data_IF_045842518083
#
_entry.id   IF_045842518083
#
_cell.length_a   1.000
_cell.length_b   1.000
_cell.length_c   1.000
_cell.angle_alpha   90.00
_cell.angle_beta   90.00
_cell.angle_gamma   90.00
#
_symmetry.space_group_name_H-M   'P 1'
#
loop_
_entity.id
_entity.type
_entity.pdbx_description
1 polymer ?
#
# COMPACT_ATOMS: atom_id res chain seq x y z
N UNK A 1 18.21 22.90 21.26
CA UNK A 1 17.51 21.59 21.10
C UNK A 1 16.62 20.72 22.09
N UNK A 2 16.99 20.55 23.61
CA UNK A 2 15.91 19.95 24.53
C UNK A 2 14.37 20.77 24.61
N UNK A 3 14.11 21.53 24.04
CA UNK A 3 12.77 22.25 24.03
C UNK A 3 11.89 21.29 23.33
N UNK A 4 12.36 21.26 21.54
CA UNK A 4 11.46 21.18 21.04
C UNK A 4 11.07 19.66 21.25
N UNK A 5 12.22 18.54 21.73
CA UNK A 5 12.20 16.95 21.36
C UNK A 5 10.79 17.30 22.82
N UNK A 6 11.27 17.67 24.08
CA UNK A 6 10.04 17.76 25.20
C UNK A 6 8.69 18.11 24.29
N UNK A 7 8.69 19.32 23.69
CA UNK A 7 7.17 19.56 23.10
C UNK A 7 6.38 18.23 22.42
N UNK A 8 7.35 17.81 21.36
CA UNK A 8 6.66 16.93 20.99
C UNK A 8 6.17 15.43 21.54
N UNK A 9 7.34 15.29 22.76
CA UNK A 9 7.20 14.22 23.68
C UNK A 9 5.43 14.71 24.07
N UNK A 10 5.48 15.84 25.39
CA UNK A 10 4.50 16.60 25.64
C UNK A 10 2.81 16.21 24.35
N UNK A 11 3.21 16.60 23.31
CA UNK A 11 1.83 16.25 22.73
C UNK A 11 1.81 15.02 22.01
N UNK A 12 2.70 14.29 22.03
CA UNK A 12 2.19 12.87 21.95
C UNK A 12 1.62 11.85 23.23
N UNK A 13 1.82 12.48 24.61
CA UNK A 13 1.55 11.87 25.87
C UNK A 13 0.06 12.46 25.45
N UNK A 14 0.02 14.03 25.23
CA UNK A 14 -1.52 14.66 25.65
C UNK A 14 -2.52 13.39 24.50
N UNK A 15 -2.06 12.88 22.70
CA UNK A 15 -2.94 12.37 22.37
C UNK A 15 -3.26 11.54 22.80
N UNK A 16 -2.60 10.61 23.34
CA UNK A 16 -2.57 8.96 23.90
C UNK A 16 -3.15 9.77 24.97
N UNK A 17 -3.69 10.26 25.69
CA UNK A 17 -3.92 10.59 27.25
C UNK A 17 -5.83 10.91 27.05
N UNK A 18 -6.14 11.44 25.74
CA UNK A 18 -7.62 12.28 24.77
C UNK A 18 -8.38 11.00 24.41
N UNK A 19 -9.29 10.82 25.03
CA UNK A 19 -10.61 9.55 23.90
C UNK A 19 -11.37 10.17 23.30
N UNK A 20 -10.74 11.34 23.20
CA UNK A 20 -11.21 11.94 21.68
C UNK A 20 -10.95 12.14 20.43
N UNK A 21 -11.10 11.13 19.88
CA UNK A 21 -11.07 11.00 17.94
C UNK A 21 -10.56 12.65 17.17
N UNK A 22 -11.65 13.16 17.44
CA UNK A 22 -11.22 15.15 16.92
C UNK A 22 -10.93 15.49 17.77
N UNK A 23 -10.01 16.63 18.23
CA UNK A 23 -9.29 17.01 19.24
C UNK A 23 -9.27 18.54 18.63
N UNK A 24 -9.11 19.50 18.86
CA UNK A 24 -9.79 21.09 18.53
C UNK A 24 -8.28 21.65 18.49
N UNK A 25 -7.33 20.90 18.41
CA UNK A 25 -5.85 21.22 17.51
C UNK A 25 -5.27 19.42 17.58
N UNK A 26 -4.79 19.36 16.20
CA UNK A 26 -4.56 18.45 15.36
C UNK A 26 -2.97 18.35 15.66
N UNK A 27 -2.18 17.31 16.30
CA UNK A 27 -0.72 17.05 16.07
C UNK A 27 -0.02 16.06 15.26
N UNK A 28 0.05 15.87 14.18
CA UNK A 28 0.81 14.48 13.30
C UNK A 28 1.88 14.60 13.84
N UNK A 29 2.61 13.48 13.55
CA UNK A 29 4.41 13.07 13.62
C UNK A 29 4.37 12.23 13.06
N UNK A 30 5.52 12.54 12.11
CA UNK A 30 6.46 11.81 11.06
C UNK A 30 7.43 11.50 11.20
N UNK A 31 8.01 10.66 10.80
CA UNK A 31 9.76 10.34 11.02
C UNK A 31 9.94 9.89 9.27
N UNK A 32 11.18 10.59 8.87
CA UNK A 32 12.10 10.68 7.50
C UNK A 32 12.18 9.67 7.29
N UNK A 33 11.61 8.74 6.35
CA UNK A 33 11.84 7.26 5.82
C UNK A 33 13.08 7.26 4.73
N UNK A 34 12.92 7.65 3.93
CA UNK A 34 14.12 8.04 3.00
C UNK A 34 13.79 9.19 1.43
N UNK A 35 14.53 9.23 1.67
CA UNK A 35 14.26 10.59 -0.28
C UNK A 35 13.86 9.50 -1.53
N UNK A 36 13.09 10.15 -1.85
CA UNK A 36 12.59 9.89 -3.38
C UNK A 36 13.38 10.49 -4.20
N UNK A 37 13.29 9.98 -5.10
CA UNK A 37 14.08 10.79 -7.01
C UNK A 37 13.06 11.95 -7.56
N UNK A 38 11.56 11.85 -7.16
CA UNK A 38 10.91 13.10 -7.37
C UNK A 38 9.14 12.69 -6.50
N UNK A 39 8.50 13.66 -6.88
CA UNK A 39 7.43 13.68 -6.59
C UNK A 39 5.96 13.21 -7.36
N UNK A 40 4.93 13.64 -7.29
CA UNK A 40 4.23 13.18 -8.36
C UNK A 40 4.44 13.67 -9.71
N UNK A 41 5.26 14.80 -10.09
CA UNK A 41 6.11 15.33 -11.02
C UNK A 41 7.12 14.63 -11.03
N UNK A 42 7.87 15.07 -11.89
CA UNK A 42 9.64 15.09 -12.45
C UNK A 42 10.07 15.60 -11.80
N UNK A 43 9.77 16.97 -12.06
CA UNK A 43 10.34 18.67 -10.93
C UNK A 43 10.03 18.80 -10.14
N UNK A 44 9.17 17.95 -9.02
CA UNK A 44 9.01 18.16 -7.77
C UNK A 44 10.39 17.53 -6.63
N UNK A 45 10.85 18.19 -5.50
CA UNK A 45 11.40 16.85 -4.76
C UNK A 45 10.41 16.24 -3.83
N UNK A 46 11.01 15.37 -3.37
CA UNK A 46 9.95 14.50 -2.25
C UNK A 46 10.41 13.16 -1.48
N UNK A 47 10.23 13.40 -0.81
CA UNK A 47 10.26 12.29 0.76
C UNK A 47 9.38 11.37 1.35
N UNK A 48 9.70 10.39 1.61
CA UNK A 48 8.68 9.63 2.23
C UNK A 48 9.22 9.78 3.95
N UNK A 49 8.07 9.41 4.44
CA UNK A 49 7.59 9.75 5.72
C UNK A 49 6.78 8.49 6.80
N UNK A 50 7.16 8.04 7.62
CA UNK A 50 6.42 6.87 8.53
C UNK A 50 5.85 7.39 10.01
N UNK A 51 4.89 6.91 9.84
CA UNK A 51 4.43 6.68 11.43
C UNK A 51 4.93 6.00 12.65
N UNK A 52 5.74 7.00 13.44
CA UNK A 52 6.30 6.27 14.37
C UNK A 52 6.14 5.03 15.03
N UNK A 53 6.45 4.07 15.72
CA UNK A 53 5.95 2.48 16.11
C UNK A 53 4.83 1.99 15.16
N UNK A 54 4.40 2.34 13.87
CA UNK A 54 3.86 1.44 13.07
C UNK A 54 4.09 -0.09 13.14
N UNK A 55 3.70 -0.71 13.27
CA UNK A 55 4.24 -2.30 12.88
C UNK A 55 3.00 -3.02 12.27
N UNK A 56 2.07 -2.24 11.56
CA UNK A 56 1.13 -3.07 11.26
C UNK A 56 1.92 -3.35 9.38
N UNK A 57 1.76 -4.24 8.75
CA UNK A 57 2.21 -4.41 7.52
C UNK A 57 1.33 -3.28 6.69
N UNK A 58 1.86 -2.40 5.84
CA UNK A 58 1.72 -1.49 5.02
C UNK A 58 2.79 -1.33 3.96
N UNK A 59 2.52 -0.56 2.91
CA UNK A 59 3.92 -0.31 1.63
C UNK A 59 5.20 0.35 2.29
N UNK A 60 5.63 1.23 3.35
CA UNK A 60 6.07 1.94 3.77
C UNK A 60 7.44 0.97 4.65
N UNK A 61 6.67 -0.27 5.15
CA UNK A 61 7.43 -1.03 5.75
C UNK A 61 7.72 -2.77 5.14
N UNK A 62 6.93 -2.87 3.86
CA UNK A 62 7.04 -3.84 2.62
C UNK A 62 8.41 -4.13 2.89
N UNK A 63 9.13 -5.34 2.84
CA UNK A 63 9.74 -6.79 2.21
C UNK A 63 9.76 -6.43 0.79
N UNK A 64 10.91 -5.93 -0.06
CA UNK A 64 11.29 -5.55 -1.20
C UNK A 64 12.23 -6.76 -1.45
N UNK A 65 11.52 -7.89 -2.48
CA UNK A 65 12.40 -9.16 -2.81
C UNK A 65 13.21 -8.75 -4.17
N UNK A 66 12.99 -7.64 -4.77
CA UNK A 66 13.28 -6.93 -6.01
C UNK A 66 12.89 -5.68 -6.54
N UNK A 67 13.55 -5.57 -7.55
CA UNK A 67 13.04 -3.91 -8.25
C UNK A 67 14.02 -2.75 -7.66
N UNK A 68 13.17 -1.63 -8.68
CA UNK A 68 14.04 -0.52 -7.94
C UNK A 68 13.68 0.27 -6.63
N UNK A 69 13.71 1.28 -5.81
CA UNK A 69 13.76 2.35 -4.84
C UNK A 69 11.63 2.72 -5.56
N UNK A 70 10.58 2.55 -4.39
CA UNK A 70 9.16 3.12 -5.08
C UNK A 70 9.72 4.42 -5.55
N UNK A 71 8.68 5.03 -6.24
CA UNK A 71 8.32 6.21 -6.88
C UNK A 71 7.33 6.72 -5.94
N UNK A 72 6.96 7.73 -5.44
CA UNK A 72 5.77 8.83 -5.12
C UNK A 72 4.48 7.71 -5.52
N UNK A 73 4.31 7.68 -6.81
CA UNK A 73 2.82 7.09 -7.79
C UNK A 73 3.10 5.52 -7.07
N UNK A 74 3.99 5.59 -7.09
CA UNK A 74 4.18 3.89 -6.90
C UNK A 74 3.77 3.19 -5.39
N UNK A 75 3.73 4.49 -4.43
CA UNK A 75 3.41 4.31 -2.74
C UNK A 75 2.32 4.22 -3.21
N UNK A 76 1.68 5.20 -3.62
CA UNK A 76 -0.09 5.53 -4.10
C UNK A 76 -0.87 4.81 -4.65
N UNK A 77 -0.22 4.05 -5.87
CA UNK A 77 -0.85 3.00 -6.27
C UNK A 77 -0.90 1.52 -5.48
N UNK A 78 0.17 1.22 -5.23
CA UNK A 78 0.32 0.49 -4.15
C UNK A 78 -0.76 0.18 -3.15
N UNK A 79 -0.39 1.09 -2.22
CA UNK A 79 -1.07 1.58 -1.14
C UNK A 79 -2.74 1.62 -1.22
N UNK A 80 -3.45 1.86 -2.47
CA UNK A 80 -4.87 2.03 -3.25
C UNK A 80 -4.95 0.61 -3.36
N UNK A 81 -4.35 -0.44 -3.87
CA UNK A 81 -4.36 -1.46 -4.46
C UNK A 81 -4.26 -2.68 -2.85
N UNK A 82 -3.11 -2.35 -1.91
CA UNK A 82 -3.32 -2.86 -0.55
C UNK A 82 -4.43 -2.71 0.35
N UNK A 83 -5.14 -1.36 0.17
CA UNK A 83 -6.22 -0.94 0.92
C UNK A 83 -7.64 -1.40 0.28
N UNK A 84 -7.45 -1.58 -1.39
CA UNK A 84 -8.95 -2.45 -1.54
C UNK A 84 -8.68 -4.16 -1.32
N UNK A 85 -7.64 -4.93 -1.55
CA UNK A 85 -7.55 -6.06 -1.61
C UNK A 85 -7.94 -6.50 0.21
N UNK A 86 -7.31 -5.62 1.22
CA UNK A 86 -7.80 -6.01 2.54
C UNK A 86 -9.18 -6.28 2.72
N UNK A 87 -10.45 -5.44 1.97
CA UNK A 87 -11.72 -5.48 2.43
C UNK A 87 -12.24 -6.98 2.33
N UNK A 88 -11.66 -7.75 1.39
CA UNK A 88 -11.81 -9.12 1.35
C UNK A 88 -10.89 -10.41 1.93
N UNK A 89 -12.47 -10.89 2.84
CA UNK A 89 -11.79 -12.06 3.33
C UNK A 89 -11.64 -13.65 2.56
N UNK A 90 -12.33 -13.59 1.11
CA UNK A 90 -12.35 -14.88 0.39
C UNK A 90 -10.99 -14.61 -0.29
N UNK A 91 -10.63 -16.11 -1.36
CA UNK A 91 -9.38 -15.12 -1.87
C UNK A 91 -9.24 -13.99 -2.82
N UNK A 92 -8.67 -13.25 -2.62
CA UNK A 92 -8.92 -12.14 -3.49
C UNK A 92 -7.32 -11.06 -4.35
N UNK A 93 -7.70 -10.45 -5.94
CA UNK A 93 -6.68 -10.15 -6.33
C UNK A 93 -7.29 -8.94 -6.92
N UNK A 94 -6.71 -7.40 -6.91
CA UNK A 94 -6.70 -6.16 -6.81
C UNK A 94 -6.16 -5.98 -8.03
N UNK A 95 -6.01 -5.40 -8.94
CA UNK A 95 -5.36 -4.67 -10.02
C UNK A 95 -5.32 -3.25 -10.20
N UNK A 96 -4.84 -2.45 -10.20
CA UNK A 96 -4.45 -1.20 -9.50
C UNK A 96 -4.13 0.04 -11.04
N UNK A 97 -4.47 1.08 -11.38
CA UNK A 97 -3.78 1.61 -11.73
C UNK A 97 -4.11 3.32 -11.74
N UNK A 98 -3.31 4.21 -11.57
CA UNK A 98 -3.51 5.35 -11.10
C UNK A 98 -4.15 5.53 -9.71
N UNK A 99 -4.18 4.91 -8.58
CA UNK A 99 -4.73 4.67 -7.50
C UNK A 99 -6.40 4.46 -7.23
N UNK A 100 -6.42 3.80 -8.94
CA UNK A 100 -8.04 3.17 -8.75
C UNK A 100 -7.91 1.75 -9.30
N UNK A 101 -8.42 1.13 -9.10
CA UNK A 101 -8.99 -0.67 -9.60
C UNK A 101 -9.71 -0.69 -10.59
N UNK A 102 -8.69 -1.23 -11.39
CA UNK A 102 -9.49 -1.53 -12.87
C UNK A 102 -9.87 -2.68 -13.56
N UNK A 103 -9.88 -3.38 -11.84
CA UNK A 103 -10.03 -4.95 -12.34
C UNK A 103 -9.78 -5.81 -10.58
N UNK A 104 -10.80 -6.16 -9.99
CA UNK A 104 -11.17 -6.93 -8.75
C UNK A 104 -11.78 -8.16 -8.74
N UNK A 105 -11.40 -9.05 -8.06
CA UNK A 105 -12.31 -10.39 -8.21
C UNK A 105 -11.66 -11.57 -6.79
N UNK A 106 -12.20 -12.04 -6.82
CA UNK A 106 -12.58 -13.08 -5.31
C UNK A 106 -13.20 -14.29 -5.78
N UNK A 107 -12.74 -15.38 -5.35
CA UNK A 107 -13.12 -16.71 -5.34
C UNK A 107 -12.17 -17.87 -5.06
N UNK A 108 -12.07 -19.40 -5.17
CA UNK A 108 -11.03 -19.79 -4.28
C UNK A 108 -9.91 -20.15 -4.68
N UNK A 109 -9.78 -20.48 -5.85
CA UNK A 109 -8.32 -20.56 -6.67
C UNK A 109 -8.09 -19.42 -7.30
N UNK A 110 -6.54 -18.65 -6.77
CA UNK A 110 -5.91 -17.82 -6.70
C UNK A 110 -5.93 -17.38 -8.22
N UNK A 111 -5.21 -18.30 -9.22
CA UNK A 111 -4.87 -18.10 -10.33
C UNK A 111 -6.40 -17.68 -11.21
N UNK A 112 -7.06 -18.35 -11.15
CA UNK A 112 -8.74 -17.75 -11.80
C UNK A 112 -8.82 -16.40 -11.50
N UNK A 113 -8.46 -16.41 -9.58
CA UNK A 113 -9.10 -15.01 -9.34
C UNK A 113 -7.84 -13.55 -9.83
N UNK A 114 -6.77 -13.80 -10.30
CA UNK A 114 -5.90 -13.50 -10.86
C UNK A 114 -6.43 -12.84 -12.23
N UNK A 115 -6.44 -14.17 -12.98
CA UNK A 115 -7.03 -13.84 -14.54
C UNK A 115 -8.33 -12.77 -14.56
N UNK A 116 -9.49 -13.45 -13.59
CA UNK A 116 -10.70 -12.51 -14.23
C UNK A 116 -10.49 -10.95 -13.42
N UNK A 117 -9.66 -10.75 -12.24
CA UNK A 117 -9.13 -9.16 -11.74
C UNK A 117 -8.62 -8.71 -12.97
N UNK A 118 -7.24 -9.58 -14.07
CA UNK A 118 -6.47 -8.74 -15.27
C UNK A 118 -7.66 -8.63 -16.17
N UNK A 119 -8.39 -9.67 -16.50
CA UNK A 119 -9.19 -9.60 -17.57
C UNK A 119 -10.61 -8.53 -17.65
N UNK A 120 -10.69 -8.39 -16.67
CA UNK A 120 -12.10 -7.18 -16.46
C UNK A 120 -11.93 -6.27 -17.11
N UNK A 121 -10.17 -5.40 -17.31
CA UNK A 121 -9.84 -4.23 -17.77
C UNK A 121 -8.26 -4.77 -18.65
N UNK A 122 -8.02 -5.21 -19.44
CA UNK A 122 -6.37 -6.08 -19.60
C UNK A 122 -6.10 -4.62 -20.48
N UNK A 123 -6.17 -3.75 -20.86
CA UNK A 123 -6.08 -2.78 -21.60
C UNK A 123 -5.12 -1.53 -20.20
N UNK A 124 -5.98 -1.35 -19.37
CA UNK A 124 -5.85 -0.19 -18.02
C UNK A 124 -4.80 -1.03 -17.51
N UNK A 125 -4.76 -2.79 -16.89
CA UNK A 125 -3.72 -3.03 -16.01
C UNK A 125 -2.57 -3.14 -16.85
N UNK A 126 -2.39 -2.94 -18.18
CA UNK A 126 -0.86 -2.76 -18.32
C UNK A 126 -0.25 -1.98 -17.61
N UNK A 127 0.63 -2.43 -16.92
CA UNK A 127 1.76 -1.28 -16.34
C UNK A 127 0.92 -1.19 -14.66
N UNK A 128 0.15 -1.95 -14.52
CA UNK A 128 -0.61 -1.56 -13.12
C UNK A 128 0.20 -2.53 -12.13
N UNK A 129 -0.55 -2.21 -10.73
CA UNK A 129 0.08 -2.34 -9.81
C UNK A 129 -0.85 -4.12 -9.26
N UNK A 130 -0.60 -5.19 -8.91
CA UNK A 130 -1.64 -6.56 -8.25
C UNK A 130 -1.01 -6.89 -6.86
N UNK A 131 -1.95 -6.19 -6.53
CA UNK A 131 -1.91 -7.15 -4.69
C UNK A 131 -3.06 -8.56 -4.75
N UNK A 132 -2.52 -9.16 -3.59
CA UNK A 132 -3.30 -10.07 -3.25
C UNK A 132 -3.47 -10.24 -1.64
N UNK A 133 -4.50 -10.99 -1.56
CA UNK A 133 -4.69 -11.42 0.31
C UNK A 133 -4.41 -12.57 0.46
N UNK A 134 -3.72 -13.59 -0.27
CA UNK A 134 -3.04 -14.74 -0.58
C UNK A 134 -1.21 -15.18 -0.81
N UNK A 135 -0.91 -15.65 -0.90
CA UNK A 135 0.25 -16.25 -1.26
C UNK A 135 0.22 -16.30 -2.44
N UNK A 136 1.35 -15.12 -3.04
CA UNK A 136 1.41 -15.69 -4.75
C UNK A 136 1.99 -17.03 -5.22
N UNK A 137 2.09 -17.93 -5.88
CA UNK A 137 2.25 -19.25 -6.02
C UNK A 137 2.89 -18.85 -7.42
N UNK A 138 3.53 -20.24 -8.03
CA UNK A 138 4.29 -20.21 -9.22
C UNK A 138 3.42 -19.78 -10.18
N UNK A 139 2.45 -20.61 -9.85
CA UNK A 139 1.67 -20.52 -11.06
C UNK A 139 0.54 -19.02 -11.82
N UNK A 140 0.82 -18.49 -10.90
CA UNK A 140 -0.23 -17.04 -10.80
C UNK A 140 1.46 -16.31 -11.27
N UNK A 141 2.30 -16.40 -10.54
CA UNK A 141 4.02 -15.82 -11.52
C UNK A 141 4.26 -16.20 -12.48
N UNK A 142 4.08 -17.09 -12.93
CA UNK A 142 4.46 -17.66 -14.53
C UNK A 142 3.09 -16.94 -14.98
N UNK A 143 2.05 -16.44 -15.02
CA UNK A 143 0.67 -16.16 -15.61
C UNK A 143 1.27 -14.48 -15.63
N UNK A 144 1.50 -13.72 -15.05
CA UNK A 144 2.33 -12.53 -14.53
C UNK A 144 3.03 -12.06 -15.28
N UNK A 145 4.29 -13.12 -15.30
CA UNK A 145 5.31 -12.85 -16.05
C UNK A 145 5.15 -12.43 -17.69
N UNK A 146 3.92 -12.57 -18.46
CA UNK A 146 3.42 -12.40 -19.46
C UNK A 146 3.06 -11.74 -19.69
N UNK A 147 3.25 -10.88 -19.10
CA UNK A 147 2.91 -9.34 -19.21
C UNK A 147 3.30 -8.07 -18.26
N UNK A 148 3.20 -7.20 -18.66
CA UNK A 148 4.05 -5.74 -18.01
C UNK A 148 3.41 -5.23 -16.85
N UNK A 149 3.96 -5.51 -15.88
CA UNK A 149 3.57 -5.34 -14.59
C UNK A 149 4.67 -4.63 -13.88
N UNK A 150 4.08 -3.54 -13.07
CA UNK A 150 4.86 -2.91 -12.05
C UNK A 150 5.09 -2.94 -10.74
N UNK A 151 4.45 -3.68 -10.04
CA UNK A 151 4.58 -4.26 -8.83
C UNK A 151 3.46 -5.14 -8.92
N UNK A 152 3.99 -6.27 -7.75
CA UNK A 152 3.27 -7.65 -7.16
C UNK A 152 3.42 -7.48 -5.91
N UNK A 153 2.29 -7.25 -5.18
CA UNK A 153 2.21 -7.22 -3.24
C UNK A 153 1.22 -8.64 -2.98
N UNK A 154 2.24 -9.27 -1.91
CA UNK A 154 1.25 -10.28 -1.35
C UNK A 154 1.70 -10.52 0.29
N UNK A 155 0.70 -10.75 0.80
CA UNK A 155 1.10 -11.38 2.34
C UNK A 155 2.82 -12.56 1.96
N UNK A 156 2.83 -13.06 0.84
CA UNK A 156 4.16 -13.96 0.89
C UNK A 156 4.39 -14.40 -0.39
N UNK A 157 5.45 -14.88 -0.85
CA UNK A 157 5.62 -15.60 -2.02
C UNK A 157 5.98 -16.88 -1.82
N UNK A 158 5.69 -17.90 -2.92
CA UNK A 158 6.57 -18.95 -3.09
C UNK A 158 7.95 -19.00 -3.40
N UNK A 159 8.87 -19.83 -2.81
CA UNK A 159 10.15 -19.65 -3.51
C UNK A 159 10.50 -20.00 -5.25
N UNK A 160 9.25 -20.51 -5.57
CA UNK A 160 9.44 -21.03 -7.21
C UNK A 160 8.63 -19.69 -7.84
N UNK A 161 7.69 -19.04 -7.56
CA UNK A 161 7.75 -17.83 -7.81
C UNK A 161 8.13 -16.78 -7.61
N UNK A 162 9.25 -16.62 -6.62
CA UNK A 162 10.38 -15.55 -6.98
C UNK A 162 11.22 -15.66 -7.68
N UNK A 163 11.94 -17.25 -8.07
CA UNK A 163 12.40 -17.54 -9.23
C UNK A 163 12.25 -17.20 -10.32
N UNK A 164 10.27 -17.17 -10.77
CA UNK A 164 9.79 -16.76 -12.01
C UNK A 164 10.24 -15.06 -12.40
N UNK A 165 9.60 -14.04 -11.04
CA UNK A 165 9.91 -12.89 -11.31
C UNK A 165 11.39 -11.99 -11.14
N UNK A 166 12.17 -13.23 -11.15
CA UNK A 166 13.77 -12.83 -11.02
C UNK A 166 14.60 -12.61 -12.64
N UNK A 167 13.40 -12.91 -13.61
CA UNK A 167 13.77 -12.88 -14.67
C UNK A 167 13.14 -11.18 -15.32
N UNK A 168 12.03 -10.92 -14.62
CA UNK A 168 11.65 -9.21 -14.87
C UNK A 168 12.24 -8.64 -13.47
N UNK A 169 13.19 -7.94 -14.14
CA UNK A 169 14.24 -7.19 -13.78
C UNK A 169 13.81 -5.59 -13.12
N UNK A 170 13.05 -5.48 -13.96
CA UNK A 170 11.85 -3.73 -13.80
C UNK A 170 10.79 -3.95 -12.65
N UNK A 171 10.49 -5.62 -12.62
CA UNK A 171 8.92 -5.34 -11.82
C UNK A 171 9.55 -5.37 -10.27
N UNK A 172 8.44 -4.58 -9.18
CA UNK A 172 9.19 -4.76 -7.98
C UNK A 172 7.98 -5.87 -7.49
N UNK A 173 8.72 -6.45 -6.27
CA UNK A 173 7.91 -7.71 -5.49
C UNK A 173 8.14 -7.30 -4.26
N UNK A 174 6.47 -6.99 -3.69
CA UNK A 174 6.81 -6.72 -2.26
C UNK A 174 5.65 -7.73 -1.20
N UNK A 175 6.65 -7.99 -0.38
CA UNK A 175 6.01 -9.02 0.93
C UNK A 175 5.78 -8.20 2.10
N UNK A 176 4.73 -8.06 2.58
CA UNK A 176 3.62 -7.66 3.79
C UNK A 176 3.85 -8.50 4.72
N UNK A 177 3.74 -9.84 5.07
CA UNK A 177 3.73 -10.59 5.74
C UNK A 177 1.75 -10.83 5.88
N UNK A 178 1.20 -11.31 7.04
CA UNK A 178 -0.36 -11.61 7.18
C UNK A 178 -0.82 -10.64 7.48
N UNK A 179 -1.83 -9.52 6.63
CA UNK A 179 -2.65 -8.91 6.99
C UNK A 179 -4.07 -8.91 7.37
N UNK A 180 -4.83 -8.25 8.14
CA UNK A 180 -6.28 -8.29 7.99
C UNK A 180 -6.76 -6.94 7.91
N UNK A 181 -8.22 -7.47 8.07
CA UNK A 181 -8.86 -6.28 6.98
C UNK A 181 -8.41 -5.03 8.26
N UNK A 182 -8.37 -3.61 7.48
CA UNK A 182 -8.25 -2.60 8.33
C UNK A 182 -8.78 -1.93 9.75
N UNK A 183 -8.04 -1.91 10.88
CA UNK A 183 -8.93 -0.99 11.61
C UNK A 183 -9.22 0.70 11.45
N UNK A 184 -9.89 0.79 12.40
CA UNK A 184 -10.12 2.47 12.43
C UNK A 184 -9.34 3.19 12.00
N UNK A 185 -9.26 4.03 11.07
CA UNK A 185 -8.15 4.87 10.80
C UNK A 185 -8.27 6.28 9.97
N UNK A 186 -7.41 7.56 11.02
CA UNK A 186 -8.15 8.75 10.74
C UNK A 186 -7.37 8.75 9.54
N UNK A 187 -8.53 9.21 8.39
CA UNK A 187 -7.91 9.66 6.90
C UNK A 187 -7.87 10.94 6.95
N UNK A 188 -7.01 11.62 6.32
CA UNK A 188 -6.51 12.98 6.09
C UNK A 188 -6.29 13.69 4.72
N UNK A 189 -6.88 14.45 4.40
CA UNK A 189 -6.44 14.99 3.01
C UNK A 189 -5.92 16.52 3.28
N UNK A 190 -5.09 16.23 1.99
CA UNK A 190 -4.17 17.44 1.84
C UNK A 190 -5.29 19.00 0.98
N UNK A 191 -5.94 19.84 1.52
CA UNK A 191 -6.60 20.84 1.15
C UNK A 191 -5.90 22.06 0.64
N UNK A 192 -6.36 23.46 0.03
CA UNK A 192 -5.78 24.45 -0.19
C UNK A 192 -6.24 25.11 1.26
N UNK A 193 -5.13 25.77 2.57
CA UNK A 193 -5.49 26.34 4.10
C UNK A 193 -6.09 25.34 4.85
N UNK A 194 -5.90 24.01 4.69
CA UNK A 194 -6.14 22.47 5.56
C UNK A 194 -6.09 21.63 5.69
N UNK A 195 -7.17 20.73 6.20
CA UNK A 195 -6.44 19.32 6.34
C UNK A 195 -8.16 18.56 6.57
N UNK A 196 -9.39 18.51 5.47
CA UNK A 196 -10.09 17.74 6.23
C UNK A 196 -9.58 16.18 7.14
N UNK A 197 -10.30 16.18 7.83
CA UNK A 197 -10.36 14.61 9.00
C UNK A 197 -11.48 13.91 8.90
N UNK A 198 -11.19 12.74 8.23
CA UNK A 198 -12.72 12.07 8.43
C UNK A 198 -11.99 10.39 9.41
N UNK A 199 -12.38 9.96 10.09
CA UNK A 199 -12.27 9.01 11.01
C UNK A 199 -13.24 7.74 10.35
N UNK A 200 -12.75 7.05 9.05
CA UNK A 200 -12.94 5.98 8.61
C UNK A 200 -13.71 4.78 9.46
N UNK A 201 -14.98 4.63 9.33
CA UNK A 201 -15.25 3.27 9.97
C UNK A 201 -16.24 2.57 9.09
N UNK A 202 -15.54 1.62 8.95
CA UNK A 202 -16.13 0.69 7.43
C UNK A 202 -17.21 -0.37 8.28
N UNK A 203 -18.77 0.04 8.77
CA UNK A 203 -19.72 -0.57 8.44
C UNK A 203 -20.51 -0.45 7.59
N UNK A 204 -19.84 -1.57 6.93
CA UNK A 204 -21.06 -1.91 5.83
C UNK A 204 -22.20 -2.34 6.79
N UNK A 205 -23.88 -1.72 5.80
CA UNK A 205 -25.02 -2.12 6.44
C UNK A 205 -25.29 -3.70 6.32
#
# INVERSE_FOLDING_TARGET
LSSAASDVYKRQIHNYLKDEKLTEDLTLTFTKHSEMRYGENPHQSAASYVIPGNVEPNIMNAKIHQGKKLSYNNIMDADGALACVREFDETACVVVKHANPCGVAIGDDILDVYQRAFNADSLSAFGGIIAFNRTCTKEVADAIAKVFVEIVIAPGFEKEALEVFKKKKNLRVLELGKFNKREKKIEIRNVDGGIPVSYTHLTLP
#
